data_IF_202458545074
#
_entry.id   IF_202458545074
#
_cell.length_a   1.000
_cell.length_b   1.000
_cell.length_c   1.000
_cell.angle_alpha   90.00
_cell.angle_beta   90.00
_cell.angle_gamma   90.00
#
_symmetry.space_group_name_H-M   'P 1'
#
loop_
_entity.id
_entity.type
_entity.pdbx_description
1 polymer ?
#
# COMPACT_ATOMS: atom_id res chain seq x y z
N UNK A 1 -13.23 -11.32 7.52
CA UNK A 1 -12.08 -11.45 8.12
C UNK A 1 -10.38 -10.63 7.77
N UNK A 2 -10.70 -10.76 5.88
CA UNK A 2 -9.52 -10.21 5.69
C UNK A 2 -9.08 -8.94 5.90
N UNK A 3 -10.17 -7.89 5.90
CA UNK A 3 -10.88 -6.61 5.86
C UNK A 3 -10.26 -6.07 7.36
N UNK A 4 -10.92 -6.71 8.30
CA UNK A 4 -10.41 -6.85 9.70
C UNK A 4 -8.85 -6.59 10.46
N UNK A 5 -8.73 -7.78 9.76
CA UNK A 5 -6.77 -8.05 9.51
C UNK A 5 -6.09 -7.12 9.38
N UNK A 6 -6.45 -6.50 7.99
CA UNK A 6 -5.78 -5.50 7.36
C UNK A 6 -6.01 -3.70 8.34
N UNK A 7 -7.12 -3.72 8.64
CA UNK A 7 -7.58 -2.19 9.70
C UNK A 7 -6.80 -2.22 10.75
N UNK A 8 -6.49 -3.69 11.72
CA UNK A 8 -5.71 -3.61 12.65
C UNK A 8 -4.28 -4.11 12.73
N UNK A 9 -4.01 -4.31 11.07
CA UNK A 9 -2.25 -4.23 10.99
C UNK A 9 -2.09 -3.03 11.04
N UNK A 10 -3.08 -1.93 10.38
CA UNK A 10 -3.04 -0.60 9.85
C UNK A 10 -2.95 0.06 11.32
N UNK A 11 -4.15 0.09 12.44
CA UNK A 11 -3.99 0.45 13.37
C UNK A 11 -2.94 0.07 14.50
N UNK A 12 -1.72 -1.38 14.44
CA UNK A 12 -0.97 -1.56 15.33
C UNK A 12 0.00 -0.85 14.53
N UNK A 13 -0.13 -0.74 13.13
CA UNK A 13 1.52 -0.22 12.81
C UNK A 13 1.66 0.81 13.38
N UNK A 14 0.37 2.00 13.05
CA UNK A 14 0.65 2.92 13.04
C UNK A 14 0.37 3.43 14.80
N UNK A 15 0.15 2.80 15.59
CA UNK A 15 -0.18 2.57 16.95
C UNK A 15 1.98 2.51 17.75
N UNK A 16 2.59 1.67 16.91
CA UNK A 16 3.98 1.11 16.93
C UNK A 16 4.78 2.48 16.36
N UNK A 17 4.35 3.05 15.32
CA UNK A 17 5.47 4.18 14.45
C UNK A 17 5.17 5.47 15.62
N UNK A 18 3.92 6.06 15.86
CA UNK A 18 3.54 6.77 16.74
C UNK A 18 3.96 6.84 18.12
N UNK A 19 3.58 5.72 19.05
CA UNK A 19 4.47 5.35 20.13
C UNK A 19 5.95 5.25 20.01
N UNK A 20 6.46 5.05 19.00
CA UNK A 20 7.70 4.89 19.12
C UNK A 20 8.40 6.04 18.95
N UNK A 21 7.59 7.12 17.43
CA UNK A 21 7.76 8.42 17.90
C UNK A 21 7.92 9.45 18.59
N UNK A 22 6.90 8.80 19.81
CA UNK A 22 6.57 9.55 21.08
C UNK A 22 7.52 9.09 21.68
N UNK A 23 8.16 7.78 21.83
CA UNK A 23 9.03 7.42 23.22
C UNK A 23 10.16 8.21 22.65
N UNK A 24 11.11 8.24 21.49
CA UNK A 24 12.16 8.73 20.98
C UNK A 24 12.24 10.71 21.44
N UNK A 25 10.99 11.06 21.44
CA UNK A 25 10.84 12.46 21.90
C UNK A 25 10.46 12.77 22.93
N UNK A 26 10.12 12.16 24.12
CA UNK A 26 10.77 11.81 25.77
C UNK A 26 11.65 11.75 26.32
N UNK A 27 12.38 10.50 25.16
CA UNK A 27 13.52 10.02 26.01
C UNK A 27 14.98 10.82 25.71
N UNK A 28 14.82 11.73 24.54
CA UNK A 28 15.84 12.42 23.71
C UNK A 28 15.73 13.79 23.62
N UNK A 29 16.08 14.64 25.12
CA UNK A 29 16.30 16.17 25.15
C UNK A 29 16.94 17.00 23.87
N UNK A 30 15.76 17.32 22.81
CA UNK A 30 17.21 18.56 21.60
C UNK A 30 17.94 17.17 20.90
N UNK A 31 17.42 16.44 20.36
CA UNK A 31 17.95 15.19 19.23
C UNK A 31 18.14 16.15 17.93
N UNK A 32 17.59 17.91 17.72
CA UNK A 32 17.41 18.04 16.37
C UNK A 32 16.65 17.15 14.89
N UNK A 33 16.19 17.87 14.45
CA UNK A 33 15.16 17.90 12.88
C UNK A 33 15.74 16.59 12.31
N UNK A 34 17.01 16.67 11.92
CA UNK A 34 17.25 15.16 11.21
C UNK A 34 17.57 13.63 11.64
N UNK A 35 17.47 13.88 13.16
CA UNK A 35 18.08 12.96 14.06
C UNK A 35 16.51 12.20 14.08
N UNK A 36 15.73 12.94 14.62
CA UNK A 36 14.25 12.57 14.45
C UNK A 36 13.67 11.78 13.31
N UNK A 37 13.77 12.29 11.85
CA UNK A 37 13.45 12.17 11.27
C UNK A 37 14.60 10.87 10.83
N UNK A 38 15.81 10.51 11.18
CA UNK A 38 16.83 8.84 10.68
C UNK A 38 15.61 7.93 11.85
N UNK A 39 15.34 8.25 12.90
CA UNK A 39 14.53 7.28 14.02
C UNK A 39 13.46 7.27 13.37
N UNK A 40 12.50 8.34 12.71
CA UNK A 40 11.10 7.83 12.50
C UNK A 40 11.16 7.05 11.05
N UNK A 41 12.15 7.12 10.29
CA UNK A 41 12.51 6.13 8.86
C UNK A 41 12.64 4.77 9.50
N UNK A 42 13.56 4.88 10.30
CA UNK A 42 14.51 3.51 11.13
C UNK A 42 12.54 2.17 11.72
N UNK A 43 12.40 3.29 12.51
CA UNK A 43 10.98 2.82 13.48
C UNK A 43 9.79 2.28 11.38
N UNK A 44 9.74 3.19 10.80
CA UNK A 44 8.77 3.36 9.82
C UNK A 44 9.40 1.55 8.87
N UNK A 45 10.79 1.38 8.74
CA UNK A 45 10.93 0.05 7.99
C UNK A 45 10.86 -0.86 9.05
N UNK A 46 10.91 -0.56 10.64
CA UNK A 46 10.94 -1.68 11.21
C UNK A 46 9.53 -2.46 11.50
N UNK A 47 8.69 -1.40 11.09
CA UNK A 47 7.27 -1.92 11.18
C UNK A 47 6.56 -2.61 9.93
N UNK A 48 6.98 -1.56 8.85
CA UNK A 48 6.03 -1.75 7.37
C UNK A 48 7.35 -2.91 6.57
N UNK A 49 8.45 -3.66 6.70
CA UNK A 49 9.08 -4.49 6.61
C UNK A 49 8.70 -5.45 6.75
N UNK A 50 8.43 -6.06 7.97
CA UNK A 50 7.89 -7.47 8.12
C UNK A 50 6.38 -7.60 8.07
N UNK A 51 5.16 -5.96 7.91
CA UNK A 51 4.28 -6.51 7.53
C UNK A 51 3.85 -6.51 6.15
N UNK A 52 5.22 -6.03 4.79
CA UNK A 52 5.00 -6.26 3.85
C UNK A 52 5.68 -7.74 3.59
N UNK A 53 6.44 -8.22 4.19
CA UNK A 53 6.77 -9.52 3.74
C UNK A 53 5.78 -10.59 4.30
N UNK A 54 4.90 -10.22 5.33
CA UNK A 54 3.66 -11.04 6.11
C UNK A 54 2.69 -11.01 4.93
N UNK A 55 2.69 -10.00 4.34
CA UNK A 55 1.78 -9.68 3.49
C UNK A 55 1.51 -10.49 2.25
N UNK A 56 2.91 -10.65 1.92
CA UNK A 56 3.45 -11.51 0.87
C UNK A 56 3.13 -12.78 0.96
N UNK A 57 3.79 -13.01 2.04
CA UNK A 57 3.59 -14.51 2.35
C UNK A 57 1.89 -15.44 2.31
N UNK A 58 1.15 -14.35 3.24
CA UNK A 58 0.08 -14.74 2.89
C UNK A 58 -0.46 -14.41 1.99
N UNK A 59 -0.41 -14.31 0.93
CA UNK A 59 -1.04 -13.96 -0.06
C UNK A 59 -0.56 -14.96 -1.64
N UNK A 60 0.58 -15.01 -1.52
CA UNK A 60 1.60 -15.51 -2.76
C UNK A 60 2.39 -16.79 -1.96
N UNK A 61 2.25 -18.18 -2.56
CA UNK A 61 2.85 -19.47 -2.37
C UNK A 61 4.33 -19.01 -3.04
N UNK A 62 5.17 -19.04 -2.06
CA UNK A 62 6.15 -18.90 -2.57
C UNK A 62 7.29 -20.24 -2.88
N UNK A 63 6.61 -21.75 -2.74
CA UNK A 63 6.89 -22.61 -2.97
C UNK A 63 6.29 -23.56 -4.59
N UNK A 64 5.36 -22.91 -4.88
CA UNK A 64 4.55 -22.94 -5.94
C UNK A 64 5.45 -23.55 -7.49
N UNK A 65 6.24 -22.72 -7.87
CA UNK A 65 7.15 -22.54 -8.52
C UNK A 65 8.78 -21.83 -8.01
N UNK A 66 9.44 -22.55 -8.62
CA UNK A 66 11.26 -22.22 -8.42
C UNK A 66 11.84 -20.01 -9.08
N UNK A 67 10.68 -19.94 -9.90
CA UNK A 67 10.56 -18.43 -10.03
C UNK A 67 9.93 -17.88 -8.45
N UNK A 68 9.02 -18.41 -8.04
CA UNK A 68 8.30 -17.49 -6.74
C UNK A 68 9.54 -17.90 -5.56
N UNK A 69 10.20 -18.85 -5.14
CA UNK A 69 11.06 -18.92 -4.81
C UNK A 69 12.59 -18.05 -4.57
N UNK A 70 12.95 -18.07 -5.77
CA UNK A 70 13.54 -16.76 -6.19
C UNK A 70 13.65 -15.38 -5.58
N UNK A 71 11.67 -15.04 -6.00
CA UNK A 71 11.67 -14.07 -6.01
C UNK A 71 11.19 -13.74 -4.42
N UNK A 72 10.52 -14.17 -3.47
CA UNK A 72 10.41 -14.18 -2.44
C UNK A 72 11.80 -14.25 -1.35
N UNK A 73 12.53 -15.28 -2.14
CA UNK A 73 14.50 -14.84 -1.60
C UNK A 73 15.06 -13.31 -1.57
N UNK A 74 14.42 -12.92 -2.77
CA UNK A 74 14.60 -11.62 -2.91
C UNK A 74 14.55 -10.48 -2.09
N UNK A 75 12.73 -10.67 -2.18
CA UNK A 75 12.29 -9.79 -1.25
C UNK A 75 12.43 -10.04 0.05
N UNK A 76 12.76 -10.91 0.83
CA UNK A 76 13.38 -11.42 2.30
C UNK A 76 14.59 -10.92 2.14
N UNK A 77 15.79 -11.23 1.78
CA UNK A 77 16.71 -10.76 1.59
C UNK A 77 16.94 -8.44 1.24
N UNK A 78 15.77 -8.07 0.63
CA UNK A 78 15.25 -6.82 0.83
C UNK A 78 15.04 -6.15 2.23
N UNK A 79 13.78 -6.82 2.68
CA UNK A 79 13.23 -6.50 3.54
C UNK A 79 14.13 -6.28 4.94
N UNK A 80 15.02 -7.80 5.32
CA UNK A 80 16.37 -7.80 5.99
C UNK A 80 17.18 -7.07 6.00
N UNK A 81 17.72 -6.89 4.42
CA UNK A 81 19.15 -5.73 4.31
C UNK A 81 18.32 -4.45 5.24
N UNK A 82 17.53 -3.78 4.30
CA UNK A 82 16.70 -2.52 5.38
C UNK A 82 16.80 -2.47 6.36
N UNK A 83 16.11 -4.00 7.36
CA UNK A 83 16.09 -3.82 8.62
C UNK A 83 17.43 -3.41 9.47
N UNK A 84 18.49 -4.18 9.17
CA UNK A 84 20.23 -4.05 9.44
C UNK A 84 20.22 -2.70 8.70
N UNK A 85 19.69 -2.14 8.15
CA UNK A 85 20.45 -0.25 7.96
C UNK A 85 19.42 0.76 9.05
N UNK A 86 18.19 0.23 9.14
CA UNK A 86 17.31 0.82 10.19
C UNK A 86 17.78 0.86 11.57
N UNK A 87 18.78 -0.80 11.45
CA UNK A 87 19.00 -1.20 13.19
C UNK A 87 20.63 -0.18 13.21
N UNK A 88 21.02 0.09 11.88
CA UNK A 88 22.65 0.76 12.11
C UNK A 88 21.98 1.69 12.09
N UNK A 89 21.10 2.60 11.32
CA UNK A 89 20.24 3.91 12.21
C UNK A 89 20.01 4.20 12.91
N UNK A 90 19.49 3.39 14.03
CA UNK A 90 18.47 3.64 15.14
C UNK A 90 19.76 3.57 16.43
N UNK A 91 21.03 3.12 16.33
CA UNK A 91 22.06 3.28 16.87
C UNK A 91 22.70 4.32 15.95
N UNK A 92 22.84 5.15 15.70
CA UNK A 92 23.72 5.98 15.19
C UNK A 92 22.58 7.07 15.77
N UNK A 93 21.26 7.05 15.62
CA UNK A 93 20.28 7.80 16.34
C UNK A 93 20.98 8.02 17.68
N UNK A 94 21.25 6.74 18.48
CA UNK A 94 21.16 7.18 19.90
C UNK A 94 22.48 7.45 20.11
N UNK A 95 23.50 7.03 19.73
CA UNK A 95 25.25 7.75 19.74
C UNK A 95 25.07 9.35 19.54
N UNK A 96 24.63 9.51 18.87
CA UNK A 96 24.70 10.73 18.05
C UNK A 96 23.63 11.67 18.94
N UNK A 97 22.41 11.81 19.94
CA UNK A 97 21.44 12.35 20.21
C UNK A 97 21.19 12.10 22.17
N UNK A 98 22.46 11.20 22.42
CA UNK A 98 22.94 10.81 23.29
C UNK A 98 21.64 9.75 24.14
N UNK A 99 21.15 9.24 23.49
CA UNK A 99 19.63 8.39 23.94
C UNK A 99 19.63 7.58 24.54
N UNK A 100 19.27 6.86 25.36
CA UNK A 100 19.26 5.65 26.17
C UNK A 100 19.76 4.35 25.77
N UNK A 101 21.01 3.87 25.93
CA UNK A 101 21.17 2.24 25.14
C UNK A 101 20.11 0.90 25.15
N UNK A 102 19.08 1.27 25.91
CA UNK A 102 17.94 0.44 25.68
C UNK A 102 17.19 0.63 24.60
N UNK A 103 17.00 1.67 24.22
CA UNK A 103 15.62 2.30 23.15
C UNK A 103 16.29 1.55 21.83
N UNK A 104 17.66 1.92 21.39
CA UNK A 104 17.86 0.91 20.18
C UNK A 104 17.85 -0.47 20.16
N UNK A 105 17.71 -1.09 21.37
CA UNK A 105 17.83 -2.89 21.83
C UNK A 105 16.51 -2.73 21.35
N UNK A 106 15.68 -1.86 22.52
CA UNK A 106 13.84 -2.27 21.94
C UNK A 106 13.48 -1.96 20.62
N UNK A 107 13.57 -1.19 20.27
CA UNK A 107 13.46 -0.96 18.85
C UNK A 107 13.99 -2.46 17.87
N UNK A 108 15.50 -2.59 17.77
CA UNK A 108 15.55 -3.87 17.32
C UNK A 108 14.76 -5.00 17.27
N UNK A 109 14.97 -5.48 18.59
CA UNK A 109 13.90 -6.68 19.46
C UNK A 109 12.71 -6.49 18.64
N UNK A 110 11.66 -5.64 18.71
CA UNK A 110 10.31 -4.68 18.23
C UNK A 110 10.26 -5.26 16.73
N UNK A 111 11.53 -4.85 16.09
CA UNK A 111 11.69 -5.47 14.58
C UNK A 111 11.66 -6.83 14.12
N UNK A 112 12.89 -7.78 14.73
CA UNK A 112 12.51 -9.16 14.72
C UNK A 112 11.32 -9.78 15.47
N UNK A 113 10.58 -9.17 16.04
CA UNK A 113 10.01 -10.07 16.64
C UNK A 113 8.53 -9.40 15.74
N UNK A 114 8.47 -8.72 15.12
CA UNK A 114 7.30 -8.36 14.02
C UNK A 114 7.70 -9.03 13.08
N UNK A 115 8.94 -9.46 12.31
CA UNK A 115 9.28 -10.08 11.60
C UNK A 115 8.97 -11.45 11.70
N UNK A 116 9.41 -11.98 13.06
CA UNK A 116 8.85 -13.35 13.31
C UNK A 116 6.99 -13.81 13.49
N UNK A 117 6.55 -12.49 13.70
CA UNK A 117 5.01 -12.97 14.05
C UNK A 117 4.39 -12.44 12.17
N UNK A 118 5.39 -11.83 11.81
CA UNK A 118 4.77 -11.53 10.05
C UNK A 118 4.94 -12.74 9.71
N UNK A 119 6.27 -13.85 9.90
CA UNK A 119 6.05 -14.53 8.82
C UNK A 119 5.23 -16.28 9.50
N UNK A 120 5.48 -15.83 10.83
CA UNK A 120 4.24 -17.22 11.36
C UNK A 120 2.66 -16.88 10.84
N UNK A 121 2.11 -15.62 11.07
CA UNK A 121 0.81 -15.24 10.71
C UNK A 121 1.07 -15.48 9.46
N UNK A 122 1.60 -15.22 8.40
CA UNK A 122 1.48 -15.11 6.89
C UNK A 122 1.42 -16.64 6.62
N UNK A 123 2.19 -17.66 7.48
CA UNK A 123 2.23 -18.82 6.75
C UNK A 123 0.66 -19.92 6.99
N UNK A 124 -0.16 -19.35 8.66
CA UNK A 124 -0.93 -19.33 9.17
C UNK A 124 -2.26 -18.88 8.21
N UNK A 125 -2.34 -17.81 7.98
CA UNK A 125 -3.70 -17.64 7.34
C UNK A 125 -3.71 -18.07 6.04
N UNK A 126 -2.22 -18.28 5.22
CA UNK A 126 -1.97 -19.07 4.03
C UNK A 126 -2.94 -20.45 3.96
N UNK A 127 -2.13 -21.35 5.35
CA UNK A 127 -2.87 -23.02 5.56
C UNK A 127 -4.10 -22.68 5.79
N UNK A 128 -4.70 -21.73 6.43
CA UNK A 128 -6.40 -21.45 6.69
C UNK A 128 -6.99 -21.06 5.50
N UNK A 129 -6.67 -20.24 4.69
CA UNK A 129 -7.16 -20.34 3.12
C UNK A 129 -7.41 -21.33 2.46
N UNK A 130 -6.34 -21.83 2.44
CA UNK A 130 -5.86 -23.34 1.34
C UNK A 130 -7.19 -24.58 2.57
N UNK A 131 -7.20 -24.75 3.47
CA UNK A 131 -8.22 -25.45 3.60
C UNK A 131 -9.74 -25.13 3.60
N UNK A 132 -9.78 -24.51 2.53
CA UNK A 132 -11.20 -23.69 2.45
C UNK A 132 -11.30 -23.97 0.76
N UNK A 133 -12.12 -24.90 0.47
CA UNK A 133 -12.82 -25.32 -0.70
C UNK A 133 -12.51 -23.93 -1.82
N UNK A 134 -11.39 -23.89 -2.61
CA UNK A 134 -11.67 -23.33 -3.53
C UNK A 134 -12.63 -22.92 -4.37
N UNK A 135 -13.65 -21.88 -3.87
CA UNK A 135 -15.29 -21.52 -4.99
C UNK A 135 -15.06 -20.89 -6.17
N UNK A 136 -14.44 -21.96 -7.04
CA UNK A 136 -14.63 -21.63 -8.36
C UNK A 136 -15.76 -20.87 -9.10
N UNK A 137 -15.30 -19.65 -8.98
CA UNK A 137 -16.05 -18.57 -9.67
C UNK A 137 -15.49 -18.64 -11.04
N UNK A 138 -16.53 -18.98 -11.83
CA UNK A 138 -16.29 -18.26 -13.73
C UNK A 138 -15.60 -16.74 -13.60
N UNK A 139 -14.36 -16.50 -14.31
CA UNK A 139 -14.32 -15.72 -14.71
C UNK A 139 -15.35 -14.61 -15.37
N UNK A 140 -15.46 -13.41 -14.64
CA UNK A 140 -16.11 -12.74 -15.30
C UNK A 140 -15.72 -11.26 -15.52
N UNK A 141 -15.88 -11.12 -16.69
CA UNK A 141 -15.29 -9.36 -17.17
C UNK A 141 -15.80 -7.83 -15.96
N UNK A 142 -15.42 -7.35 -15.37
CA UNK A 142 -15.93 -6.09 -14.56
C UNK A 142 -17.01 -5.78 -15.12
N UNK A 143 -18.19 -5.16 -15.05
CA UNK A 143 -19.11 -4.22 -15.97
C UNK A 143 -19.12 -2.74 -15.40
N UNK A 144 -19.46 -2.13 -16.34
CA UNK A 144 -19.18 -0.50 -16.08
C UNK A 144 -20.07 0.09 -14.94
N UNK A 145 -20.69 -0.69 -14.60
CA UNK A 145 -21.84 -0.72 -13.21
C UNK A 145 -20.93 -0.67 -12.25
N UNK A 146 -20.43 -1.83 -11.99
CA UNK A 146 -19.40 -1.97 -11.17
C UNK A 146 -17.88 -1.28 -10.91
N UNK A 147 -17.48 -0.77 -11.96
CA UNK A 147 -16.82 -0.06 -12.15
C UNK A 147 -16.90 1.35 -10.98
N UNK A 148 -18.51 1.88 -11.66
CA UNK A 148 -18.85 3.41 -11.55
C UNK A 148 -19.60 3.00 -9.93
N UNK A 149 -20.08 1.96 -9.22
CA UNK A 149 -20.46 1.57 -7.67
C UNK A 149 -19.17 1.72 -7.13
N UNK A 150 -17.57 0.94 -7.70
CA UNK A 150 -16.59 1.69 -6.98
C UNK A 150 -16.42 3.32 -6.97
N UNK A 151 -16.35 3.82 -7.94
CA UNK A 151 -15.74 5.50 -8.19
C UNK A 151 -16.73 5.65 -6.90
N UNK A 152 -18.16 5.43 -6.85
CA UNK A 152 -18.80 6.45 -5.88
C UNK A 152 -18.89 5.76 -4.68
N UNK A 153 -18.48 4.76 -4.23
CA UNK A 153 -17.99 4.40 -2.77
C UNK A 153 -16.86 5.38 -2.70
N UNK A 154 -15.65 5.37 -3.52
CA UNK A 154 -14.68 6.03 -3.20
C UNK A 154 -15.02 7.53 -2.83
N UNK A 155 -15.99 8.01 -3.71
CA UNK A 155 -16.33 10.03 -3.42
C UNK A 155 -17.28 10.06 -2.69
N UNK A 156 -18.63 8.92 -2.22
CA UNK A 156 -19.04 8.79 -0.90
C UNK A 156 -17.80 8.90 0.13
N UNK A 157 -16.88 8.46 0.48
CA UNK A 157 -16.41 8.29 1.47
C UNK A 157 -15.65 9.56 1.38
N UNK A 158 -15.10 9.76 0.90
CA UNK A 158 -14.46 11.16 0.62
C UNK A 158 -15.35 12.23 1.19
N UNK A 159 -16.44 11.90 0.68
CA UNK A 159 -17.48 13.44 1.33
C UNK A 159 -17.92 13.17 2.55
N UNK A 160 -17.84 12.12 2.77
CA UNK A 160 -18.40 11.52 4.07
C UNK A 160 -17.49 11.82 5.05
N UNK A 161 -16.50 11.71 5.19
CA UNK A 161 -15.32 11.79 5.97
C UNK A 161 -14.45 13.55 5.55
N UNK A 162 -14.79 14.40 4.86
CA UNK A 162 -14.46 15.75 4.52
C UNK A 162 -15.70 16.01 5.89
N UNK A 163 -17.20 15.61 5.38
CA UNK A 163 -18.20 16.50 6.80
C UNK A 163 -18.14 16.29 7.46
N UNK A 164 -17.55 14.58 8.08
CA UNK A 164 -17.18 14.55 9.59
C UNK A 164 -16.00 15.68 10.16
N UNK A 165 -14.82 15.56 9.23
CA UNK A 165 -13.51 16.54 9.36
C UNK A 165 -13.91 17.85 10.03
N UNK A 166 -15.24 18.40 9.21
CA UNK A 166 -15.44 19.48 9.34
C UNK A 166 -16.84 19.82 10.13
N UNK A 167 -17.44 18.88 10.96
CA UNK A 167 -18.16 18.78 12.18
C UNK A 167 -17.54 18.66 13.02
N UNK A 168 -16.39 17.89 13.05
CA UNK A 168 -15.41 17.69 14.20
C UNK A 168 -14.65 18.89 14.72
N UNK A 169 -14.29 19.76 13.57
CA UNK A 169 -13.39 21.34 13.62
C UNK A 169 -14.62 21.97 14.22
N UNK A 170 -15.87 22.22 14.06
CA UNK A 170 -16.82 23.27 14.07
C UNK A 170 -17.06 23.03 15.75
N UNK A 171 -16.89 21.87 15.93
CA UNK A 171 -17.21 21.19 17.65
C UNK A 171 -15.99 21.71 18.82
N UNK A 172 -15.23 21.31 18.09
CA UNK A 172 -13.78 21.60 18.81
C UNK A 172 -13.11 22.68 18.82
N UNK A 173 -13.21 23.41 17.41
CA UNK A 173 -12.66 24.74 17.10
C UNK A 173 -12.34 25.82 18.26
N UNK A 174 -13.21 25.94 19.31
CA UNK A 174 -13.20 26.58 20.70
C UNK A 174 -12.00 25.77 21.80
N UNK A 175 -11.83 24.61 21.61
CA UNK A 175 -10.77 23.61 22.67
C UNK A 175 -9.40 23.48 22.24
N UNK A 176 -9.59 23.48 20.95
CA UNK A 176 -8.00 22.76 20.18
C UNK A 176 -7.42 23.49 19.22
N UNK A 177 -8.09 24.54 18.56
CA UNK A 177 -7.63 25.67 17.65
C UNK A 177 -7.61 27.05 17.92
N UNK A 178 -6.46 27.13 18.82
CA UNK A 178 -6.17 29.03 18.84
C UNK A 178 -5.69 29.05 16.69
N UNK A 179 -5.66 28.04 16.04
CA UNK A 179 -4.96 28.06 14.75
C UNK A 179 -5.92 28.82 13.79
N UNK A 180 -5.43 29.01 13.02
CA UNK A 180 -6.23 29.80 11.31
C UNK A 180 -7.03 29.04 11.00
N UNK A 181 -8.16 29.30 9.89
CA UNK A 181 -8.98 28.30 9.48
C UNK A 181 -8.68 28.06 7.95
N UNK A 182 -7.37 28.59 7.44
CA UNK A 182 -7.03 27.65 6.71
C UNK A 182 -6.03 26.24 7.20
N UNK A 183 -5.45 26.47 8.16
CA UNK A 183 -4.95 25.02 9.36
C UNK A 183 -6.00 23.80 9.20
N UNK A 184 -7.24 24.75 9.95
CA UNK A 184 -8.15 23.44 10.05
C UNK A 184 -8.75 22.90 9.02
N UNK A 185 -9.12 24.02 8.03
CA UNK A 185 -9.96 23.22 6.80
C UNK A 185 -8.74 22.13 6.14
N UNK A 186 -7.30 23.02 5.98
CA UNK A 186 -6.72 22.03 5.62
C UNK A 186 -6.51 20.32 5.61
N UNK A 187 -6.41 20.62 7.31
CA UNK A 187 -6.82 19.41 8.04
C UNK A 187 -7.95 18.26 7.56
N UNK A 188 -8.98 19.05 7.93
CA UNK A 188 -10.19 18.37 7.09
C UNK A 188 -9.91 17.76 5.71
N UNK A 189 -9.55 18.71 5.01
CA UNK A 189 -9.27 18.04 3.80
C UNK A 189 -8.26 16.96 3.61
N UNK A 190 -7.22 17.00 4.39
CA UNK A 190 -5.82 16.14 4.13
C UNK A 190 -6.86 14.89 4.68
N UNK A 191 -7.21 14.88 6.25
CA UNK A 191 -8.00 13.76 6.52
C UNK A 191 -9.38 12.76 5.58
N UNK A 192 -10.37 13.75 4.68
CA UNK A 192 -10.91 13.29 3.62
C UNK A 192 -10.25 12.62 2.54
N UNK A 193 -9.05 13.26 1.92
CA UNK A 193 -8.17 12.44 1.35
C UNK A 193 -7.19 10.86 1.60
N UNK A 194 -6.88 11.25 3.00
CA UNK A 194 -6.82 9.56 3.50
C UNK A 194 -7.66 8.80 3.17
N UNK A 195 -9.19 9.20 3.89
CA UNK A 195 -9.87 8.17 4.11
C UNK A 195 -10.35 7.62 2.44
N UNK A 196 -10.45 8.94 1.73
CA UNK A 196 -10.91 8.01 0.19
C UNK A 196 -9.86 7.09 -0.52
N UNK A 197 -8.35 7.51 -0.21
CA UNK A 197 -7.38 6.55 -0.31
C UNK A 197 -7.53 5.40 0.36
N UNK A 198 -7.66 5.31 1.32
CA UNK A 198 -8.07 3.80 2.21
C UNK A 198 -9.03 3.15 1.59
N UNK A 199 -10.40 4.19 1.58
CA UNK A 199 -11.95 3.57 0.14
C UNK A 199 -10.96 2.74 -0.59
N UNK A 200 -10.39 3.47 -1.81
CA UNK A 200 -9.81 2.54 -2.67
C UNK A 200 -9.13 1.84 -2.94
N UNK A 201 -7.80 1.63 -2.11
CA UNK A 201 -7.38 0.56 -1.39
C UNK A 201 -8.11 -0.74 -1.44
N UNK A 202 -9.75 -0.76 -0.45
CA UNK A 202 -10.69 -1.51 -0.40
C UNK A 202 -11.46 -2.14 -1.16
N UNK A 203 -11.60 -1.22 -2.25
CA UNK A 203 -12.32 -0.90 -3.19
C UNK A 203 -11.50 -2.19 -4.52
N UNK A 204 -9.99 -2.12 -4.25
CA UNK A 204 -8.73 -2.42 -5.39
C UNK A 204 -8.58 -3.98 -4.79
N UNK A 205 -8.74 -4.25 -3.21
CA UNK A 205 -8.15 -5.62 -3.10
C UNK A 205 -9.25 -6.91 -3.74
N UNK A 206 -10.77 -6.95 -4.11
CA UNK A 206 -11.20 -7.72 -4.87
C UNK A 206 -10.67 -7.83 -6.13
N UNK A 207 -10.02 -6.72 -6.79
CA UNK A 207 -9.16 -7.15 -8.18
C UNK A 207 -7.85 -7.79 -8.35
N UNK A 208 -7.09 -7.32 -6.76
CA UNK A 208 -5.94 -8.10 -6.98
C UNK A 208 -6.29 -9.62 -6.41
N UNK A 209 -7.19 -10.02 -5.96
CA UNK A 209 -8.13 -11.49 -5.77
C UNK A 209 -8.16 -12.05 -6.65
N UNK A 210 -8.65 -11.86 -7.49
CA UNK A 210 -9.18 -11.76 -9.70
C UNK A 210 -7.54 -12.35 -9.82
N UNK A 211 -6.41 -11.36 -9.88
CA UNK A 211 -5.41 -11.78 -10.77
C UNK A 211 -4.72 -12.70 -9.44
N UNK A 212 -4.97 -13.05 -8.26
CA UNK A 212 -4.38 -14.31 -7.69
C UNK A 212 -5.04 -15.43 -8.14
N UNK A 213 -6.19 -15.69 -8.50
CA UNK A 213 -7.08 -16.57 -8.76
C UNK A 213 -6.67 -17.19 -10.51
N UNK A 214 -6.47 -16.14 -11.15
CA UNK A 214 -5.73 -16.33 -12.32
C UNK A 214 -4.91 -17.21 -12.53
N UNK A 215 -3.78 -16.36 -11.59
CA UNK A 215 -1.80 -17.28 -11.48
C UNK A 215 -2.20 -18.16 -10.75
N UNK A 216 -2.98 -19.03 -9.96
CA UNK A 216 -2.96 -20.10 -8.54
C UNK A 216 -2.21 -19.85 -7.62
N UNK A 217 -2.21 -18.41 -7.30
CA UNK A 217 -1.12 -17.58 -6.30
C UNK A 217 0.31 -17.96 -6.79
N UNK A 218 0.71 -17.99 -7.84
CA UNK A 218 2.27 -18.18 -8.59
C UNK A 218 2.27 -16.73 -8.62
N UNK A 219 3.24 -16.39 -7.61
CA UNK A 219 3.49 -15.17 -7.92
C UNK A 219 4.89 -14.95 -8.89
N UNK A 220 5.60 -16.37 -9.93
CA UNK A 220 6.73 -16.07 -10.73
C UNK A 220 5.51 -15.71 -12.24
N UNK A 221 4.69 -16.35 -11.86
CA UNK A 221 3.70 -16.56 -13.11
C UNK A 221 2.82 -14.75 -13.39
N UNK A 222 2.49 -14.57 -12.07
CA UNK A 222 2.04 -12.97 -12.38
C UNK A 222 3.15 -12.06 -12.75
N UNK A 223 4.72 -12.08 -12.54
CA UNK A 223 5.44 -11.48 -12.96
C UNK A 223 6.12 -11.84 -13.90
N UNK A 224 5.11 -13.23 -14.68
CA UNK A 224 5.95 -13.62 -16.13
C UNK A 224 4.59 -12.78 -17.34
N UNK A 225 3.75 -12.74 -16.97
CA UNK A 225 1.96 -12.37 -17.47
C UNK A 225 2.42 -11.04 -17.25
N UNK A 226 2.67 -9.87 -16.62
CA UNK A 226 3.23 -8.70 -16.01
C UNK A 226 4.27 -8.04 -16.78
N UNK A 227 4.93 -8.94 -17.32
CA UNK A 227 6.76 -8.93 -18.09
C UNK A 227 5.85 -8.62 -19.67
N UNK A 228 5.10 -9.35 -19.89
CA UNK A 228 4.28 -9.94 -21.51
C UNK A 228 3.49 -8.34 -21.49
N UNK A 229 2.20 -8.76 -20.91
CA UNK A 229 1.24 -7.45 -21.12
C UNK A 229 1.82 -6.25 -20.90
N UNK A 230 2.69 -5.81 -19.53
CA UNK A 230 2.68 -4.54 -18.98
C UNK A 230 4.01 -3.98 -19.75
N UNK A 231 4.88 -4.69 -19.86
CA UNK A 231 6.53 -4.77 -20.77
C UNK A 231 6.71 -4.54 -22.10
N UNK A 232 5.82 -5.42 -22.79
CA UNK A 232 5.71 -5.79 -24.32
C UNK A 232 6.92 -6.74 -24.19
N UNK A 233 7.41 -7.56 -23.12
CA UNK A 233 7.94 -8.51 -23.55
C UNK A 233 7.73 -9.56 -24.26
N UNK A 234 8.34 -10.15 -25.41
CA UNK A 234 7.86 -11.41 -26.49
C UNK A 234 8.45 -12.66 -25.20
N UNK A 235 7.97 -12.89 -24.48
CA UNK A 235 7.89 -14.50 -23.85
C UNK A 235 6.98 -15.46 -24.46
N UNK A 236 7.79 -16.69 -24.89
CA UNK A 236 6.61 -18.04 -25.03
C UNK A 236 5.61 -18.04 -24.00
N UNK A 237 4.48 -17.73 -24.75
CA UNK A 237 3.38 -18.15 -23.75
C UNK A 237 3.08 -19.81 -24.53
N UNK A 238 2.34 -20.72 -23.72
CA UNK A 238 1.66 -21.83 -23.92
C UNK A 238 0.22 -21.26 -24.51
N UNK A 239 -0.77 -21.69 -24.97
CA UNK A 239 -1.95 -21.44 -25.01
C UNK A 239 -2.88 -21.26 -23.99
N UNK A 240 -2.73 -21.94 -22.81
CA UNK A 240 -3.23 -21.44 -21.46
C UNK A 240 -3.07 -20.66 -21.44
N UNK A 241 -1.65 -20.47 -20.86
CA UNK A 241 -1.06 -18.60 -20.97
C UNK A 241 -1.10 -17.67 -20.83
N UNK A 242 -1.34 -17.72 -22.66
CA UNK A 242 -2.03 -16.82 -23.48
C UNK A 242 -3.54 -16.18 -22.99
N UNK A 243 -4.56 -17.30 -22.45
CA UNK A 243 -5.95 -17.08 -21.71
C UNK A 243 -5.68 -16.29 -20.71
N UNK A 244 -4.70 -16.64 -19.98
CA UNK A 244 -4.15 -15.94 -18.71
C UNK A 244 -3.53 -14.93 -18.48
N UNK A 245 -3.26 -14.64 -19.79
CA UNK A 245 -2.09 -13.22 -19.68
C UNK A 245 -3.53 -12.00 -20.45
N UNK A 246 -4.41 -12.62 -21.37
CA UNK A 246 -5.76 -11.48 -21.65
C UNK A 246 -6.29 -11.43 -20.52
N UNK A 247 -6.93 -12.56 -19.57
CA UNK A 247 -7.41 -12.41 -17.94
C UNK A 247 -6.51 -11.59 -17.45
N UNK A 248 -5.55 -11.30 -17.24
CA UNK A 248 -4.72 -10.63 -16.25
C UNK A 248 -4.73 -9.33 -16.87
N UNK A 249 -4.68 -9.00 -18.42
CA UNK A 249 -4.50 -7.76 -19.03
C UNK A 249 -5.87 -6.68 -18.55
N UNK A 250 -7.48 -7.52 -18.85
CA UNK A 250 -8.30 -6.98 -18.27
C UNK A 250 -8.48 -6.59 -17.17
N UNK A 251 -8.44 -7.22 -16.36
CA UNK A 251 -8.07 -7.15 -14.81
C UNK A 251 -7.19 -5.91 -14.48
N UNK A 252 -6.23 -5.67 -14.40
CA UNK A 252 -4.75 -4.70 -15.09
C UNK A 252 -5.66 -3.52 -15.55
N UNK A 253 -5.84 -3.40 -16.56
CA UNK A 253 -6.82 -2.51 -17.12
C UNK A 253 -7.42 -1.32 -16.69
N UNK A 254 -8.67 -2.32 -15.35
CA UNK A 254 -9.13 -1.09 -14.43
C UNK A 254 -7.89 -1.16 -13.50
N UNK A 255 -7.34 -2.03 -12.14
CA UNK A 255 -7.19 -1.71 -11.18
C UNK A 255 -5.90 -1.07 -11.14
N UNK A 256 -5.44 -0.81 -12.38
CA UNK A 256 -4.20 0.20 -12.09
C UNK A 256 -4.54 1.68 -12.53
N UNK A 257 -5.76 1.96 -12.83
CA UNK A 257 -6.17 3.28 -12.88
C UNK A 257 -6.83 3.88 -11.35
N UNK A 258 -7.29 2.70 -10.65
CA UNK A 258 -7.67 2.57 -9.61
C UNK A 258 -6.76 2.81 -8.18
N UNK A 259 -5.26 1.74 -8.69
CA UNK A 259 -4.03 1.90 -8.04
C UNK A 259 -3.81 3.48 -8.28
N UNK A 260 -3.50 4.10 -9.01
CA UNK A 260 -3.03 5.56 -9.64
C UNK A 260 -3.90 6.42 -8.70
N UNK A 261 -4.99 6.17 -8.42
CA UNK A 261 -6.01 7.18 -8.02
C UNK A 261 -6.03 7.20 -6.50
N UNK A 262 -6.09 6.23 -6.10
CA UNK A 262 -5.68 6.11 -4.04
C UNK A 262 -4.48 6.04 -4.11
N UNK A 263 -3.57 6.42 -4.79
CA UNK A 263 -2.49 6.79 -4.59
C UNK A 263 -2.02 8.40 -4.97
N UNK A 264 -2.42 9.37 -6.15
CA UNK A 264 -2.52 10.65 -5.95
C UNK A 264 -3.31 11.49 -4.94
N UNK A 265 -4.72 10.66 -3.98
CA UNK A 265 -5.50 10.81 -2.89
C UNK A 265 -4.68 11.04 -1.55
N UNK A 266 -3.87 9.56 -1.68
CA UNK A 266 -3.00 9.60 -0.10
C UNK A 266 -1.90 10.44 -0.54
N UNK A 267 -1.20 10.85 -1.34
CA UNK A 267 -0.21 11.56 -1.78
C UNK A 267 -0.28 13.17 -1.20
N UNK A 268 -1.63 13.77 -2.13
CA UNK A 268 -2.39 14.73 -1.83
C UNK A 268 -2.71 15.58 -0.12
N UNK A 269 -3.07 14.10 0.20
CA UNK A 269 -3.05 14.07 1.75
C UNK A 269 -1.72 14.17 2.35
N UNK A 270 -1.00 13.57 1.97
CA UNK A 270 0.57 13.78 2.67
C UNK A 270 0.71 15.22 2.44
N UNK A 271 0.96 15.89 1.20
CA UNK A 271 1.65 16.66 0.91
C UNK A 271 1.31 18.53 1.53
N UNK A 272 -0.62 18.12 1.59
CA UNK A 272 -1.00 18.98 2.35
C UNK A 272 -0.87 18.96 3.61
N UNK A 273 -0.63 17.91 4.12
CA UNK A 273 -0.04 17.70 5.94
C UNK A 273 1.49 18.83 5.73
N UNK A 274 1.73 18.02 5.01
CA UNK A 274 3.18 18.78 4.92
C UNK A 274 3.43 20.36 4.75
N UNK A 275 2.62 21.15 3.82
CA UNK A 275 2.84 22.49 3.40
C UNK A 275 2.40 23.32 4.82
N UNK A 276 1.63 22.85 5.48
CA UNK A 276 0.74 23.42 6.77
C UNK A 276 2.04 23.27 7.65
N UNK A 277 3.07 22.27 7.73
CA UNK A 277 4.35 22.70 8.33
C UNK A 277 5.16 23.42 8.02
N UNK A 278 4.91 24.00 6.68
CA UNK A 278 5.92 25.16 6.66
C UNK A 278 5.75 26.68 6.69
N UNK A 279 4.52 26.46 7.94
CA UNK A 279 4.84 27.51 8.65
C UNK A 279 5.53 27.51 10.20
N UNK A 280 6.12 26.37 10.15
CA UNK A 280 6.68 25.87 11.42
C UNK A 280 8.68 26.36 11.01
N UNK A 281 9.34 27.02 11.36
CA UNK A 281 10.39 27.54 10.52
C UNK A 281 11.40 26.23 11.10
N UNK A 282 11.46 25.73 12.55
CA UNK A 282 12.24 24.50 12.56
C UNK A 282 11.60 23.31 11.50
N UNK A 283 10.41 23.11 11.09
CA UNK A 283 10.15 22.02 10.56
C UNK A 283 10.35 22.07 8.94
N UNK A 284 10.33 23.56 8.97
CA UNK A 284 10.89 24.00 7.10
C UNK A 284 12.08 23.20 6.38
N UNK A 285 12.92 22.73 7.59
CA UNK A 285 14.29 22.41 6.81
C UNK A 285 14.23 21.07 6.54
N UNK A 286 13.36 20.43 7.15
CA UNK A 286 13.08 19.18 6.80
C UNK A 286 11.60 18.76 6.03
N UNK A 287 10.65 19.40 6.00
CA UNK A 287 9.47 19.50 5.16
C UNK A 287 9.56 20.12 3.44
N UNK A 288 10.52 21.22 3.37
CA UNK A 288 11.28 21.69 1.87
C UNK A 288 11.47 20.12 0.99
N UNK A 289 12.55 19.27 1.45
CA UNK A 289 13.29 18.45 0.81
C UNK A 289 12.20 17.33 0.56
N UNK A 290 11.45 17.10 1.77
CA UNK A 290 10.33 15.96 1.59
C UNK A 290 9.40 16.20 0.49
N UNK A 291 9.17 17.39 0.77
CA UNK A 291 7.69 17.60 -0.42
C UNK A 291 7.97 17.55 -2.11
N UNK A 292 9.73 17.96 -1.94
CA UNK A 292 10.50 18.00 -3.72
C UNK A 292 10.72 16.40 -3.48
N UNK A 293 11.04 15.23 -2.52
CA UNK A 293 10.94 14.15 -3.21
C UNK A 293 9.50 13.73 -3.34
N UNK A 294 8.61 14.53 -2.82
CA UNK A 294 7.33 13.03 -3.08
C UNK A 294 6.50 14.09 -4.59
N UNK A 295 6.88 15.27 -4.23
CA UNK A 295 6.63 15.57 -5.86
C UNK A 295 7.20 14.69 -7.67
N UNK A 296 8.61 14.90 -6.92
CA UNK A 296 9.69 13.96 -7.98
C UNK A 296 8.62 12.39 -8.05
N UNK A 297 8.54 11.44 -6.65
CA UNK A 297 8.15 11.03 -6.80
C UNK A 297 6.80 10.65 -7.91
N UNK A 298 6.09 11.60 -7.47
CA UNK A 298 5.08 11.32 -8.28
C UNK A 298 5.08 11.97 -10.06
N UNK A 299 5.99 12.75 -10.48
CA UNK A 299 6.17 13.10 -11.80
C UNK A 299 6.94 11.76 -12.29
N UNK A 300 7.25 11.30 -11.63
CA UNK A 300 8.24 9.58 -12.37
C UNK A 300 7.02 8.43 -12.49
N UNK A 301 6.38 8.01 -11.31
CA UNK A 301 5.35 7.09 -10.95
C UNK A 301 4.14 7.34 -11.65
N UNK A 302 3.52 9.06 -12.01
CA UNK A 302 2.73 9.02 -12.75
C UNK A 302 2.71 8.49 -14.10
N UNK A 303 3.73 9.03 -14.87
CA UNK A 303 4.01 8.57 -16.78
C UNK A 303 4.10 7.18 -16.45
N UNK A 304 4.48 6.77 -15.77
CA UNK A 304 5.12 5.11 -15.80
C UNK A 304 3.70 3.92 -15.38
N UNK A 305 2.96 4.64 -14.93
CA UNK A 305 1.61 3.67 -14.31
C UNK A 305 0.54 4.51 -15.44
N UNK A 306 0.50 5.94 -16.34
CA UNK A 306 -0.17 6.03 -17.55
C UNK A 306 0.35 4.70 -18.67
N UNK A 307 1.69 5.00 -18.94
CA UNK A 307 2.22 3.92 -19.88
C UNK A 307 1.46 2.38 -19.52
N UNK A 308 1.64 1.96 -18.23
CA UNK A 308 1.22 0.70 -18.13
C UNK A 308 -0.54 0.70 -18.29
N UNK A 309 -1.13 1.27 -17.97
CA UNK A 309 -2.56 1.58 -17.94
C UNK A 309 -2.85 1.58 -19.49
N UNK A 310 -1.76 2.24 -20.62
CA UNK A 310 -2.41 2.08 -21.73
C UNK A 310 -2.07 1.27 -22.29
N UNK A 311 -0.95 0.40 -21.73
CA UNK A 311 -0.40 -1.23 -22.56
C UNK A 311 -1.34 -2.52 -22.36
N UNK A 312 -1.38 -2.55 -21.06
CA UNK A 312 -2.46 -3.55 -20.24
C UNK A 312 -4.24 -3.06 -21.13
N UNK A 313 -4.38 -1.86 -21.81
CA UNK A 313 -5.85 -1.30 -22.37
C UNK A 313 -5.70 -2.38 -23.86
N UNK A 314 -4.46 -1.47 -24.44
CA UNK A 314 -4.34 -1.96 -25.84
C UNK A 314 -4.39 -3.89 -25.74
N UNK A 315 -3.41 -4.55 -25.24
CA UNK A 315 -3.64 -6.24 -24.96
C UNK A 315 -4.42 -6.39 -24.75
N UNK A 316 -5.50 -6.07 -23.54
CA UNK A 316 -6.53 -6.68 -23.62
C UNK A 316 -7.74 -6.54 -24.91
N UNK A 317 -7.49 -5.47 -25.65
CA UNK A 317 -8.13 -5.18 -26.95
C UNK A 317 -7.70 -6.09 -27.92
N UNK A 318 -6.70 -6.09 -28.47
CA UNK A 318 -5.54 -6.59 -29.50
C UNK A 318 -6.29 -8.48 -28.95
N UNK A 319 -6.35 -9.05 -27.67
CA UNK A 319 -6.79 -10.80 -27.73
C UNK A 319 -8.17 -10.73 -27.29
N UNK A 320 -9.05 -9.79 -27.28
CA UNK A 320 -10.52 -10.18 -26.80
C UNK A 320 -11.02 -11.30 -26.95
N UNK A 321 -10.90 -11.79 -28.44
CA UNK A 321 -11.29 -12.85 -29.15
C UNK A 321 -10.90 -14.34 -28.35
N UNK A 322 -9.85 -14.41 -27.71
CA UNK A 322 -9.01 -15.39 -26.20
C UNK A 322 -10.19 -15.72 -25.72
N UNK A 323 -11.09 -14.62 -24.81
CA UNK A 323 -11.85 -14.89 -24.05
C UNK A 323 -12.82 -15.18 -24.59
N UNK A 324 -13.92 -16.37 -23.66
CA UNK A 324 -15.12 -16.87 -24.62
C UNK A 324 -16.33 -15.82 -24.10
N UNK A 325 -16.29 -15.26 -24.77
CA UNK A 325 -17.83 -14.42 -24.92
C UNK A 325 -18.53 -15.16 -23.71
N UNK A 326 -19.21 -14.38 -22.75
CA UNK A 326 -20.45 -15.01 -21.80
C UNK A 326 -21.38 -14.94 -22.42
N UNK A 327 -22.10 -16.24 -23.02
CA UNK A 327 -23.33 -16.02 -23.95
C UNK A 327 -24.30 -15.37 -22.90
N UNK A 328 -25.32 -14.85 -22.52
CA UNK A 328 -26.08 -14.08 -22.13
C UNK A 328 -27.33 -15.55 -21.59
N UNK A 329 -26.70 -15.30 -20.00
CA UNK A 329 -27.61 -16.46 -19.33
C UNK A 329 -29.09 -16.27 -19.52
N UNK A 330 -29.82 -17.01 -20.02
CA UNK A 330 -31.12 -16.83 -20.74
C UNK A 330 -31.76 -16.56 -19.85
N UNK A 331 -32.23 -15.25 -19.64
CA UNK A 331 -32.89 -14.58 -18.63
C UNK A 331 -34.26 -15.38 -18.74
N UNK A 332 -34.49 -16.09 -17.08
CA UNK A 332 -35.48 -16.91 -16.61
C UNK A 332 -36.73 -16.32 -16.27
N UNK A 333 -37.20 -16.32 -17.55
CA UNK A 333 -38.97 -16.02 -17.67
C UNK A 333 -39.61 -16.24 -16.80
#
# INVERSE_FOLDING_TARGET
MKVVVYILSVLIATALIGGGAFLVAVTTPDPGSWLIFLATMALTVFVYGPLVLGSMLAYWDAKRSDASKRYFAWWYRIVVGLEVLAAIGIVIFAMLADAPVWLPVLFIAVGAALIMVAVFVGAWLRKREEARAPVERPWLPLTRREILRKITKMVVTFVGAFVIGLALLALFAREIFTESLVQALGLAVGVAFFAAAMAGILVTMPLFRQIREIVGRDAGQVRKLAKVVLKGKRLDLDEEEQVDATKYAAVAAIMLPFQLAYMMLLYAGIILQQVQLLANPVARQLVIPMLALLVLLLVVVVPFSVRYIRRARAYAREHEDLVPAVSPVPSAS
#
